data_IF_677385191113
#
_entry.id   IF_677385191113
#
_cell.length_a   1.000
_cell.length_b   1.000
_cell.length_c   1.000
_cell.angle_alpha   90.00
_cell.angle_beta   90.00
_cell.angle_gamma   90.00
#
_symmetry.space_group_name_H-M   'P 1'
#
loop_
_entity.id
_entity.type
_entity.pdbx_description
1 polymer ?
#
# COMPACT_ATOMS: atom_id res chain seq x y z
N UNK A 1 13.76 40.10 -37.26
CA UNK A 1 14.42 39.24 -35.74
C UNK A 1 13.45 39.26 -34.97
N UNK A 2 12.19 38.60 -34.87
CA UNK A 2 11.45 38.70 -33.43
C UNK A 2 11.23 37.92 -33.19
N UNK A 3 12.21 37.82 -31.27
CA UNK A 3 12.32 36.28 -30.73
C UNK A 3 11.56 35.40 -30.61
N UNK A 4 11.11 34.35 -30.95
CA UNK A 4 10.87 33.03 -30.91
C UNK A 4 10.65 32.35 -29.49
N UNK A 5 10.53 33.80 -28.25
CA UNK A 5 10.07 33.38 -26.74
C UNK A 5 8.66 33.79 -27.30
N UNK A 6 8.26 33.09 -26.34
CA UNK A 6 6.15 33.56 -26.01
C UNK A 6 5.29 32.41 -26.87
N UNK A 7 4.21 31.74 -26.59
CA UNK A 7 3.74 30.09 -26.70
C UNK A 7 4.31 29.25 -26.76
N UNK A 8 4.31 28.60 -25.54
CA UNK A 8 4.24 27.19 -25.52
C UNK A 8 2.99 27.44 -23.95
N UNK A 9 1.96 26.97 -25.09
CA UNK A 9 0.49 27.12 -24.33
C UNK A 9 0.73 25.72 -22.99
N UNK A 10 0.16 26.49 -22.07
CA UNK A 10 -0.15 25.59 -20.73
C UNK A 10 -1.26 24.90 -21.55
N UNK A 11 -0.60 23.33 -21.27
CA UNK A 11 -1.90 22.06 -21.52
C UNK A 11 -1.99 21.87 -19.58
N UNK A 12 -3.14 22.39 -19.58
CA UNK A 12 -3.81 22.44 -18.28
C UNK A 12 -4.10 20.83 -18.02
N UNK A 13 -2.91 20.07 -17.94
CA UNK A 13 -3.46 18.61 -17.14
C UNK A 13 -4.61 18.56 -15.91
N UNK A 14 -5.28 18.14 -15.69
CA UNK A 14 -5.94 18.09 -14.31
C UNK A 14 -5.20 17.24 -13.26
N UNK A 15 -4.78 18.28 -12.34
CA UNK A 15 -4.09 17.57 -11.18
C UNK A 15 -4.57 16.62 -10.15
N UNK A 16 -4.58 16.04 -9.51
CA UNK A 16 -5.38 15.49 -8.82
C UNK A 16 -5.10 15.80 -7.32
N UNK A 17 -6.10 16.12 -6.50
CA UNK A 17 -5.82 17.08 -5.58
C UNK A 17 -6.40 16.05 -4.45
N UNK A 18 -5.13 16.21 -3.39
CA UNK A 18 -5.32 15.20 -2.01
C UNK A 18 -5.67 16.33 -0.93
N UNK A 19 -7.19 15.87 -1.16
CA UNK A 19 -8.06 16.28 -0.11
C UNK A 19 -7.85 16.53 1.36
N UNK A 20 -7.74 15.34 1.97
CA UNK A 20 -7.65 14.96 3.26
C UNK A 20 -6.30 13.62 3.09
N UNK A 21 -5.98 13.34 4.50
CA UNK A 21 -4.79 11.88 4.91
C UNK A 21 -5.25 12.07 6.13
N UNK A 22 -6.08 10.42 6.54
CA UNK A 22 -6.27 10.38 7.66
C UNK A 22 -4.96 9.31 8.33
N UNK A 23 -4.49 9.04 9.05
CA UNK A 23 -3.14 8.64 9.67
C UNK A 23 -3.43 7.84 10.83
N UNK A 24 -3.52 6.36 11.02
CA UNK A 24 -3.00 6.00 12.09
C UNK A 24 -2.17 4.95 12.08
N UNK A 25 -1.06 5.90 13.23
CA UNK A 25 0.41 5.40 14.20
C UNK A 25 0.23 3.74 14.30
N UNK A 26 1.16 3.03 14.18
CA UNK A 26 1.70 1.51 14.43
C UNK A 26 2.17 1.89 15.87
N UNK A 27 1.79 1.00 16.94
CA UNK A 27 2.61 1.02 17.92
C UNK A 27 3.65 0.20 18.03
N UNK A 28 4.11 -0.41 17.54
CA UNK A 28 5.24 -1.38 17.03
C UNK A 28 6.65 -0.36 16.46
N UNK A 29 7.15 0.55 17.42
CA UNK A 29 8.11 1.50 17.15
C UNK A 29 9.53 0.32 16.43
N UNK A 30 9.82 -0.77 16.38
CA UNK A 30 10.70 -1.56 15.79
C UNK A 30 10.31 -1.93 14.16
N UNK A 31 9.22 -2.23 14.03
CA UNK A 31 9.20 -2.51 12.85
C UNK A 31 8.95 -1.61 11.57
N UNK A 32 9.53 -1.90 10.25
CA UNK A 32 9.23 -1.24 9.09
C UNK A 32 7.87 -0.26 8.71
N UNK A 33 7.13 -1.02 8.95
CA UNK A 33 5.40 -0.04 8.91
C UNK A 33 5.65 0.78 9.93
N UNK A 34 4.92 2.22 10.04
CA UNK A 34 5.03 3.29 10.88
C UNK A 34 3.71 3.82 10.74
N UNK A 35 3.08 3.61 10.00
CA UNK A 35 1.27 4.04 9.82
C UNK A 35 0.64 3.28 8.92
N UNK A 36 -0.39 3.07 8.89
CA UNK A 36 -1.90 3.08 7.72
C UNK A 36 -2.48 4.59 7.35
N UNK A 37 -2.76 4.67 6.17
CA UNK A 37 -2.97 6.18 5.73
C UNK A 37 -3.90 6.03 5.10
N UNK A 38 -5.39 6.75 5.07
CA UNK A 38 -6.32 6.50 4.01
C UNK A 38 -5.90 8.57 3.52
N UNK A 39 -6.46 8.40 2.12
CA UNK A 39 -6.32 9.75 1.72
C UNK A 39 -7.90 10.03 0.52
N UNK A 40 -8.07 10.69 0.39
CA UNK A 40 -9.18 11.23 0.12
C UNK A 40 -8.98 12.19 -1.39
N UNK A 41 -9.04 11.72 -2.58
CA UNK A 41 -8.99 12.56 -3.53
C UNK A 41 -10.31 13.59 -4.20
N UNK A 42 -9.67 14.63 -4.55
CA UNK A 42 -10.93 15.70 -4.77
C UNK A 42 -11.98 15.82 -4.39
N UNK A 43 -12.11 15.69 -2.63
CA UNK A 43 -13.32 15.34 -1.79
C UNK A 43 -14.58 14.41 -2.16
N UNK A 44 -14.39 13.40 -3.38
CA UNK A 44 -14.97 12.32 -3.94
C UNK A 44 -14.50 11.22 -4.10
N UNK A 45 -13.51 10.44 -4.15
CA UNK A 45 -13.18 9.48 -4.07
C UNK A 45 -11.78 9.06 -2.80
N UNK A 46 -11.88 7.79 -2.33
CA UNK A 46 -11.31 7.91 -0.94
C UNK A 46 -10.26 6.40 -1.32
N UNK A 47 -9.21 6.40 -1.10
CA UNK A 47 -8.27 5.13 -1.42
C UNK A 47 -7.84 4.74 0.27
N UNK A 48 -7.95 3.66 0.80
CA UNK A 48 -7.37 2.61 1.44
C UNK A 48 -6.38 2.05 1.97
N UNK A 49 -5.74 1.70 3.18
CA UNK A 49 -4.91 0.71 3.16
C UNK A 49 -3.31 1.40 2.74
N UNK A 50 -3.09 2.92 2.33
CA UNK A 50 -1.38 2.91 2.20
C UNK A 50 -0.86 2.45 3.22
N UNK A 51 0.19 2.72 3.41
CA UNK A 51 1.51 2.67 4.39
C UNK A 51 2.51 3.57 4.37
N UNK A 52 2.92 4.02 5.48
CA UNK A 52 4.18 4.81 5.61
C UNK A 52 4.90 3.74 5.94
N UNK A 53 6.00 3.12 5.15
CA UNK A 53 7.24 2.32 5.32
C UNK A 53 8.30 2.90 5.45
N UNK A 54 9.41 2.57 6.78
CA UNK A 54 11.07 3.24 6.93
C UNK A 54 11.80 2.37 5.76
N UNK A 55 12.30 2.30 4.72
CA UNK A 55 13.05 2.25 4.18
C UNK A 55 14.70 2.72 4.62
N UNK A 56 15.97 2.45 3.71
CA UNK A 56 16.94 2.33 3.92
C UNK A 56 17.57 4.04 3.54
N UNK A 57 16.14 5.08 2.70
CA UNK A 57 16.96 6.25 2.10
C UNK A 57 16.07 6.93 2.94
N UNK A 58 14.75 6.61 4.18
CA UNK A 58 14.03 7.01 4.94
C UNK A 58 13.10 6.84 4.64
N UNK A 59 11.55 7.26 5.01
CA UNK A 59 10.37 6.68 5.32
C UNK A 59 9.53 7.07 3.41
N UNK A 60 8.38 5.89 3.44
CA UNK A 60 8.20 6.34 2.04
C UNK A 60 6.63 5.25 2.38
N UNK A 61 5.81 5.97 1.28
CA UNK A 61 4.42 5.62 0.62
C UNK A 61 4.25 4.53 -0.04
N UNK A 62 4.14 3.18 0.29
CA UNK A 62 3.52 2.05 -0.16
C UNK A 62 2.53 2.24 -0.67
N UNK A 63 1.63 1.28 -1.80
CA UNK A 63 0.18 1.52 -2.04
C UNK A 63 -0.54 0.48 -1.38
N UNK A 64 -1.85 0.47 -1.59
CA UNK A 64 -2.23 -0.77 -1.04
C UNK A 64 -2.53 -1.79 -2.13
N UNK A 65 -2.26 -2.65 -1.63
CA UNK A 65 -2.06 -3.92 -1.88
C UNK A 65 -2.77 -5.38 -1.41
N UNK A 66 -2.94 -6.14 -2.44
CA UNK A 66 -3.78 -7.49 -2.39
C UNK A 66 -3.05 -8.53 -2.83
N UNK A 67 -3.11 -9.82 -1.99
CA UNK A 67 -2.35 -10.96 -2.63
C UNK A 67 -3.27 -11.54 -4.19
N UNK A 68 -2.31 -12.07 -4.90
CA UNK A 68 -2.98 -12.49 -6.22
C UNK A 68 -3.48 -14.01 -5.48
N UNK A 69 -4.57 -14.13 -6.58
CA UNK A 69 -5.22 -15.32 -6.73
C UNK A 69 -5.74 -15.83 -7.94
N UNK A 70 -6.25 -17.07 -8.13
CA UNK A 70 -6.48 -17.75 -8.74
C UNK A 70 -7.59 -19.06 -8.91
N UNK A 71 -8.09 -19.89 -9.78
CA UNK A 71 -9.84 -19.99 -9.53
C UNK A 71 -8.70 -21.76 -9.51
N UNK A 72 -9.49 -22.67 -8.55
CA UNK A 72 -9.61 -23.77 -8.71
C UNK A 72 -9.23 -24.44 -9.74
N UNK A 73 -8.75 -25.40 -10.21
CA UNK A 73 -9.86 -26.23 -11.38
C UNK A 73 -10.73 -27.46 -11.52
N UNK A 74 -10.69 -27.66 -10.09
CA UNK A 74 -12.09 -28.49 -9.80
C UNK A 74 -13.60 -27.86 -9.28
N UNK A 75 -13.20 -27.13 -8.00
CA UNK A 75 -14.70 -26.33 -7.66
C UNK A 75 -14.86 -24.77 -8.29
N UNK A 76 -13.53 -24.44 -8.67
CA UNK A 76 -13.60 -22.57 -9.19
C UNK A 76 -13.35 -21.85 -8.15
N UNK A 77 -13.00 -22.70 -7.18
CA UNK A 77 -12.92 -21.78 -5.47
C UNK A 77 -11.53 -20.45 -5.42
N UNK A 78 -11.11 -19.85 -5.20
CA UNK A 78 -10.40 -18.35 -4.78
C UNK A 78 -9.70 -19.06 -3.87
N UNK A 79 -7.96 -18.39 -4.73
CA UNK A 79 -7.32 -19.23 -4.16
C UNK A 79 -5.77 -18.40 -3.84
N UNK A 80 -5.13 -18.37 -2.93
CA UNK A 80 -4.02 -17.56 -3.10
C UNK A 80 -3.09 -18.07 -3.96
N UNK A 81 -2.24 -17.82 -4.89
CA UNK A 81 -1.22 -18.45 -6.26
C UNK A 81 -0.42 -19.04 -5.35
N UNK A 82 0.48 -19.17 -4.13
CA UNK A 82 1.24 -20.11 -3.13
C UNK A 82 0.14 -21.36 -2.36
N UNK A 83 -1.28 -21.47 -2.48
CA UNK A 83 -1.91 -22.34 -1.69
C UNK A 83 -1.48 -23.83 -2.43
N UNK A 84 -1.06 -24.78 -1.47
CA UNK A 84 -0.95 -26.48 -1.87
C UNK A 84 -2.66 -26.79 -2.05
N UNK A 85 -2.89 -26.35 -1.46
CA UNK A 85 -4.76 -26.93 -1.52
C UNK A 85 -5.52 -26.25 -1.71
N UNK A 86 -6.88 -26.46 -2.02
CA UNK A 86 -8.09 -25.24 -2.11
C UNK A 86 -8.57 -25.42 -1.04
N UNK A 87 -8.57 -24.26 -0.60
CA UNK A 87 -9.46 -23.36 1.01
C UNK A 87 -10.98 -23.84 0.71
N UNK A 88 -11.61 -24.02 -0.31
CA UNK A 88 -12.65 -24.91 -0.20
C UNK A 88 -13.25 -26.33 -0.75
N UNK A 89 -12.46 -27.04 -1.91
CA UNK A 89 -12.83 -28.69 -1.50
C UNK A 89 -11.68 -28.87 -1.52
N UNK A 90 -10.53 -28.61 -0.96
CA UNK A 90 -8.96 -29.21 -0.16
C UNK A 90 -8.46 -30.30 -1.13
N UNK A 91 -9.01 -29.71 -2.77
CA UNK A 91 -7.86 -30.53 -3.49
C UNK A 91 -6.83 -30.37 -3.87
N UNK A 92 -5.68 -30.79 -3.88
CA UNK A 92 -4.31 -30.32 -4.50
C UNK A 92 -3.99 -29.68 -5.60
N UNK A 93 -3.64 -28.30 -5.40
CA UNK A 93 -3.53 -27.55 -6.67
C UNK A 93 -2.00 -27.42 -7.06
N UNK A 94 -2.11 -27.44 -8.45
CA UNK A 94 -0.67 -27.11 -9.18
C UNK A 94 0.68 -26.30 -8.50
N UNK A 95 2.01 -26.52 -8.40
CA UNK A 95 2.52 -25.87 -7.54
C UNK A 95 3.52 -24.88 -8.45
N UNK A 96 3.22 -25.31 -9.75
CA UNK A 96 3.76 -24.50 -10.95
C UNK A 96 2.95 -23.43 -11.00
N UNK A 97 1.36 -23.08 -10.36
CA UNK A 97 0.58 -22.21 -11.18
C UNK A 97 1.13 -20.85 -10.70
N UNK A 98 2.27 -20.27 -9.78
CA UNK A 98 2.41 -19.45 -9.23
C UNK A 98 3.65 -19.00 -10.14
N UNK A 99 4.30 -19.70 -11.19
CA UNK A 99 5.48 -19.13 -12.23
C UNK A 99 5.16 -19.20 -13.43
N UNK A 100 4.11 -19.25 -13.63
CA UNK A 100 3.55 -19.28 -15.18
C UNK A 100 4.07 -18.20 -16.31
N UNK A 101 5.17 -17.40 -15.74
CA UNK A 101 5.97 -16.57 -16.71
C UNK A 101 7.23 -16.29 -16.59
N UNK A 102 8.27 -16.05 -17.46
CA UNK A 102 9.44 -16.21 -17.47
C UNK A 102 10.03 -14.93 -16.59
N UNK A 103 9.23 -15.02 -15.30
CA UNK A 103 9.98 -13.53 -14.32
C UNK A 103 10.07 -14.04 -13.25
N UNK A 104 10.27 -13.35 -11.70
CA UNK A 104 10.01 -13.56 -10.81
C UNK A 104 9.07 -13.68 -10.48
N UNK A 105 8.27 -14.56 -9.68
CA UNK A 105 6.96 -14.63 -9.35
C UNK A 105 6.61 -13.00 -8.50
N UNK A 106 5.36 -12.60 -8.80
CA UNK A 106 4.57 -11.43 -8.67
C UNK A 106 3.53 -12.08 -7.89
N UNK A 107 3.59 -12.20 -6.40
CA UNK A 107 2.40 -12.89 -5.30
C UNK A 107 1.33 -11.74 -5.08
N UNK A 108 1.80 -10.56 -5.07
CA UNK A 108 0.90 -9.14 -5.01
C UNK A 108 0.68 -8.38 -6.03
N UNK A 109 -0.35 -7.42 -6.05
CA UNK A 109 -0.22 -6.42 -7.04
C UNK A 109 -1.39 -5.10 -6.00
N UNK A 110 -0.81 -4.49 -6.68
CA UNK A 110 -1.33 -2.88 -5.70
C UNK A 110 -2.61 -2.73 -6.43
N UNK A 111 -3.65 -2.67 -5.64
CA UNK A 111 -5.20 -2.38 -6.25
C UNK A 111 -5.23 -0.87 -6.45
N UNK A 112 -4.28 0.22 -6.04
CA UNK A 112 -4.23 1.55 -6.74
C UNK A 112 -3.06 1.55 -6.96
N UNK A 113 -2.54 2.54 -7.67
CA UNK A 113 -1.12 2.94 -7.75
C UNK A 113 -1.16 4.22 -8.82
N UNK A 114 -0.25 5.25 -8.64
CA UNK A 114 -0.47 6.47 -9.61
C UNK A 114 0.30 5.83 -10.68
N UNK A 115 -0.37 6.42 -11.78
CA UNK A 115 0.29 6.13 -13.21
C UNK A 115 1.83 6.98 -13.71
N UNK A 116 1.89 8.45 -13.17
CA UNK A 116 2.75 9.24 -13.42
C UNK A 116 3.38 9.84 -12.29
N UNK A 117 4.87 10.11 -12.43
CA UNK A 117 5.71 10.35 -11.24
C UNK A 117 5.10 11.08 -10.36
N UNK A 118 4.61 12.41 -11.05
CA UNK A 118 4.10 13.79 -10.63
C UNK A 118 3.16 13.65 -9.40
N UNK A 119 2.32 12.59 -9.78
CA UNK A 119 0.79 12.27 -8.61
C UNK A 119 1.60 11.13 -7.49
N UNK A 120 2.65 10.20 -7.69
CA UNK A 120 3.54 9.95 -7.08
C UNK A 120 3.85 10.68 -5.94
N UNK A 121 5.13 11.63 -6.32
CA UNK A 121 5.40 12.59 -6.12
C UNK A 121 4.17 13.55 -4.52
N UNK A 122 3.36 13.67 -5.45
CA UNK A 122 2.06 14.94 -4.73
C UNK A 122 1.63 13.59 -3.38
N UNK A 123 1.18 11.91 -3.90
CA UNK A 123 0.63 11.74 -3.06
C UNK A 123 2.10 11.67 -1.50
N UNK A 124 2.78 10.83 -1.85
CA UNK A 124 3.66 11.05 -0.77
C UNK A 124 4.31 11.62 -0.09
N UNK A 125 4.32 13.09 -0.63
CA UNK A 125 4.94 14.11 0.21
C UNK A 125 2.90 14.75 1.17
N UNK A 126 1.81 14.92 0.65
CA UNK A 126 0.91 14.60 1.20
C UNK A 126 0.94 13.90 2.38
N UNK A 127 0.91 12.30 2.08
CA UNK A 127 0.88 11.62 2.88
C UNK A 127 2.13 11.55 4.42
N UNK A 128 3.26 11.93 3.94
CA UNK A 128 4.39 12.07 4.80
C UNK A 128 4.17 13.25 5.70
N UNK A 129 3.70 14.54 4.77
CA UNK A 129 3.85 15.41 5.92
C UNK A 129 2.54 15.21 6.78
N UNK A 130 1.28 14.61 6.79
CA UNK A 130 0.23 14.56 7.65
C UNK A 130 1.09 13.57 8.90
N UNK A 131 1.89 12.57 8.56
CA UNK A 131 2.15 11.49 9.06
C UNK A 131 3.08 12.17 10.35
N UNK A 132 3.66 12.96 9.78
CA UNK A 132 5.04 14.10 11.07
C UNK A 132 4.08 14.68 11.97
N UNK A 133 3.48 15.30 11.22
CA UNK A 133 1.82 16.20 11.84
C UNK A 133 1.51 14.93 13.26
N UNK A 134 0.97 14.05 12.84
CA UNK A 134 0.64 12.85 13.59
C UNK A 134 1.45 12.68 14.60
N UNK A 135 2.98 12.43 14.13
CA UNK A 135 4.04 11.51 15.45
C UNK A 135 3.92 12.61 16.39
N UNK A 136 4.22 14.28 15.88
CA UNK A 136 4.37 15.12 16.94
C UNK A 136 3.25 15.74 17.78
N UNK A 137 1.61 15.52 17.05
CA UNK A 137 1.17 15.00 18.21
C UNK A 137 1.01 14.52 18.56
N UNK A 138 1.13 12.78 18.79
CA UNK A 138 1.25 12.08 19.33
C UNK A 138 2.69 11.87 20.77
N UNK A 139 3.17 12.72 21.12
CA UNK A 139 4.15 13.06 21.67
C UNK A 139 3.02 14.13 23.00
N UNK A 140 2.57 14.93 22.52
CA UNK A 140 1.65 15.90 23.39
C UNK A 140 0.84 15.23 24.34
N UNK A 141 0.85 15.41 26.12
CA UNK A 141 0.52 14.79 26.96
C UNK A 141 -1.50 14.93 26.20
N UNK A 142 -2.00 13.73 26.55
CA UNK A 142 -3.57 13.40 25.77
C UNK A 142 -3.47 13.27 24.67
N UNK A 143 -2.70 13.12 24.14
CA UNK A 143 -3.24 12.83 22.59
C UNK A 143 -4.30 11.58 22.48
N UNK A 144 -5.32 11.39 21.97
CA UNK A 144 -6.16 10.10 21.40
C UNK A 144 -6.22 10.33 20.10
N UNK A 145 -5.76 9.27 19.36
CA UNK A 145 -6.10 9.21 17.99
C UNK A 145 -7.38 9.35 17.64
N UNK A 146 -7.81 10.17 16.24
CA UNK A 146 -8.70 10.17 15.95
C UNK A 146 -9.79 8.79 15.30
N UNK A 147 -10.56 8.87 15.70
CA UNK A 147 -11.42 7.73 15.48
C UNK A 147 -12.36 8.25 14.12
N UNK A 148 -12.42 6.99 13.18
CA UNK A 148 -12.88 7.68 11.84
C UNK A 148 -13.84 6.18 12.00
N UNK A 149 -15.76 6.61 11.96
CA UNK A 149 -16.62 5.60 11.56
C UNK A 149 -16.22 5.20 10.67
N UNK A 150 -15.75 5.28 9.41
CA UNK A 150 -15.59 5.03 8.43
C UNK A 150 -14.54 3.58 8.42
N UNK A 151 -13.55 3.23 9.14
CA UNK A 151 -12.22 2.27 9.31
C UNK A 151 -12.87 1.67 9.85
N UNK A 152 -13.79 1.16 10.49
CA UNK A 152 -14.29 0.50 11.72
C UNK A 152 -15.20 -0.67 11.15
N UNK A 153 -15.26 -0.44 9.58
CA UNK A 153 -15.88 -1.76 8.72
C UNK A 153 -14.81 -2.76 7.97
N UNK A 154 -13.65 -2.46 8.22
CA UNK A 154 -13.01 -3.15 7.80
C UNK A 154 -11.78 -4.00 8.85
N UNK A 155 -12.28 -5.26 9.41
CA UNK A 155 -11.67 -6.16 10.16
C UNK A 155 -10.35 -6.58 9.76
N UNK A 156 -9.40 -5.74 10.37
CA UNK A 156 -8.80 -6.04 10.71
C UNK A 156 -8.07 -7.21 11.50
N UNK A 157 -7.99 -8.33 11.08
CA UNK A 157 -7.83 -9.67 12.16
C UNK A 157 -6.88 -9.41 12.38
N UNK A 158 -6.05 -9.15 13.70
CA UNK A 158 -4.65 -9.50 14.45
C UNK A 158 -4.54 -10.63 14.18
N UNK A 159 -4.44 -11.45 12.98
CA UNK A 159 -3.42 -12.83 12.79
C UNK A 159 -2.68 -13.03 11.61
N UNK A 160 -0.97 -13.06 11.99
CA UNK A 160 -0.13 -13.07 11.25
C UNK A 160 0.90 -12.15 10.66
N UNK A 161 1.19 -11.50 11.49
CA UNK A 161 2.70 -11.00 11.44
C UNK A 161 3.38 -12.23 12.04
N UNK A 162 3.91 -13.30 11.45
CA UNK A 162 4.91 -14.16 11.84
C UNK A 162 5.84 -14.03 10.57
N UNK A 163 7.05 -13.98 11.54
CA UNK A 163 8.32 -13.83 11.32
C UNK A 163 8.95 -14.61 10.33
N UNK A 164 9.01 -14.29 8.86
CA UNK A 164 10.03 -14.96 7.81
C UNK A 164 10.85 -13.53 7.85
N UNK A 165 12.08 -13.24 8.70
CA UNK A 165 13.41 -13.00 8.75
C UNK A 165 13.70 -14.21 7.38
N UNK A 166 14.52 -13.59 6.59
CA UNK A 166 15.03 -14.71 5.78
C UNK A 166 16.60 -14.57 6.34
N UNK A 167 16.55 -15.50 7.39
CA UNK A 167 18.37 -16.81 7.78
C UNK A 167 18.86 -16.82 6.48
N UNK A 168 19.52 -16.34 5.42
CA UNK A 168 20.32 -16.56 4.40
C UNK A 168 21.80 -16.34 5.12
N UNK A 169 21.78 -17.75 5.57
CA UNK A 169 23.05 -18.62 6.41
C UNK A 169 24.22 -17.78 6.77
N UNK A 170 24.94 -17.90 7.49
CA UNK A 170 26.16 -18.47 8.08
C UNK A 170 26.43 -19.80 7.79
N UNK A 171 27.24 -20.29 7.07
CA UNK A 171 27.30 -21.75 7.45
C UNK A 171 27.83 -22.49 6.26
N UNK A 172 28.79 -22.16 5.50
CA UNK A 172 30.31 -23.34 5.06
C UNK A 172 31.03 -22.53 4.81
#
# INVERSE_FOLDING_TARGET
MISRTLLREQEGGIQVNITEVRVKLTEAKKNRLQAFCSITIDNDFVVRDLKVIEGHKGAFVAMPSRKLTDRCPKCGGKNHLMAQHCNDCGTKLDEKRASKGTGRLKLHADTAHPINSNCREEIQNKVLEAYKEEVEKSKTPGYKPQKYEDMDDVDYIGEELNEDVDQEKSGK
#
